data_IF_085551526616
#
_entry.id   IF_085551526616
#
_cell.length_a   1.000
_cell.length_b   1.000
_cell.length_c   1.000
_cell.angle_alpha   90.00
_cell.angle_beta   90.00
_cell.angle_gamma   90.00
#
_symmetry.space_group_name_H-M   'P 1'
#
loop_
_entity.id
_entity.type
_entity.pdbx_description
1 polymer ?
#
# COMPACT_ATOMS: atom_id res chain seq x y z
N UNK A 1 -16.62 -13.45 -7.43
CA UNK A 1 -16.63 -12.18 -7.01
C UNK A 1 -15.48 -11.79 -7.78
N UNK A 2 -16.10 -11.61 -9.06
CA UNK A 2 -15.49 -11.09 -10.20
C UNK A 2 -16.21 -9.88 -10.90
N UNK A 3 -17.60 -9.99 -11.14
CA UNK A 3 -18.40 -8.99 -12.03
C UNK A 3 -18.73 -7.77 -11.19
N UNK A 4 -18.84 -8.04 -10.03
CA UNK A 4 -18.65 -6.56 -9.28
C UNK A 4 -17.50 -5.63 -9.45
N UNK A 5 -16.58 -5.90 -9.56
CA UNK A 5 -14.99 -5.22 -9.32
C UNK A 5 -14.74 -4.80 -10.63
N UNK A 6 -15.13 -5.60 -11.75
CA UNK A 6 -15.23 -4.88 -13.40
C UNK A 6 -15.68 -3.91 -13.42
N UNK A 7 -17.54 -3.80 -12.79
CA UNK A 7 -18.94 -3.03 -12.91
C UNK A 7 -17.98 -1.59 -12.73
N UNK A 8 -17.85 -1.97 -11.07
CA UNK A 8 -17.21 -0.80 -10.55
C UNK A 8 -16.09 -0.13 -10.48
N UNK A 9 -15.38 -0.95 -11.53
CA UNK A 9 -14.02 -0.27 -12.10
C UNK A 9 -14.48 0.25 -13.39
N UNK A 10 -15.61 -0.02 -14.47
CA UNK A 10 -16.12 0.36 -15.57
C UNK A 10 -17.13 1.31 -15.00
N UNK A 11 -17.64 1.66 -13.70
CA UNK A 11 -18.46 2.83 -13.51
C UNK A 11 -18.06 4.08 -13.12
N UNK A 12 -16.47 3.47 -12.64
CA UNK A 12 -15.68 4.70 -12.28
C UNK A 12 -14.92 5.80 -13.40
N UNK A 13 -14.73 4.62 -14.24
CA UNK A 13 -14.12 4.82 -15.58
C UNK A 13 -14.72 6.13 -16.24
N UNK A 14 -16.37 5.95 -16.25
CA UNK A 14 -17.22 6.81 -16.52
C UNK A 14 -17.27 8.04 -16.38
N UNK A 15 -17.34 7.99 -14.86
CA UNK A 15 -17.62 9.27 -13.71
C UNK A 15 -16.41 9.99 -14.31
N UNK A 16 -15.06 9.44 -14.14
CA UNK A 16 -13.88 10.67 -14.46
C UNK A 16 -13.27 10.64 -15.72
N UNK A 17 -14.19 10.02 -16.48
CA UNK A 17 -13.36 9.95 -18.22
C UNK A 17 -13.15 11.63 -19.02
N UNK A 18 -14.32 12.34 -18.48
CA UNK A 18 -13.99 13.91 -19.02
C UNK A 18 -12.96 14.64 -18.47
N UNK A 19 -12.49 14.22 -17.24
CA UNK A 19 -11.20 14.84 -16.44
C UNK A 19 -9.99 13.68 -17.35
N UNK A 20 -10.04 13.07 -17.49
CA UNK A 20 -8.92 11.42 -17.94
C UNK A 20 -8.83 12.26 -19.67
N UNK A 21 -9.70 12.76 -20.04
CA UNK A 21 -9.32 13.14 -21.37
C UNK A 21 -9.14 14.45 -21.55
N UNK A 22 -8.73 15.40 -20.62
CA UNK A 22 -8.13 16.52 -20.71
C UNK A 22 -6.82 16.17 -19.86
N UNK A 23 -6.75 15.91 -19.12
CA UNK A 23 -5.52 15.10 -18.67
C UNK A 23 -4.36 14.72 -19.58
N UNK A 24 -5.39 13.65 -20.27
CA UNK A 24 -4.26 12.97 -21.89
C UNK A 24 -4.25 14.32 -22.81
N UNK A 25 -4.79 14.72 -23.15
CA UNK A 25 -4.77 16.13 -23.78
C UNK A 25 -3.66 17.24 -23.39
N UNK A 26 -3.15 17.11 -22.30
CA UNK A 26 -2.59 18.33 -20.99
C UNK A 26 -2.88 19.54 -21.50
N UNK A 27 -4.39 19.35 -21.36
CA UNK A 27 -5.10 20.25 -20.80
C UNK A 27 -5.63 20.39 -19.60
N UNK A 28 -4.64 20.80 -18.79
CA UNK A 28 -4.38 20.69 -17.14
C UNK A 28 -5.37 21.74 -16.65
N UNK A 29 -5.58 22.87 -17.35
CA UNK A 29 -6.56 23.68 -16.84
C UNK A 29 -7.99 23.52 -16.92
N UNK A 30 -7.68 23.27 -18.09
CA UNK A 30 -9.80 22.42 -17.94
C UNK A 30 -9.40 21.00 -17.03
N UNK A 31 -8.68 19.99 -16.88
CA UNK A 31 -9.02 19.13 -15.63
C UNK A 31 -9.24 19.60 -14.33
N UNK A 32 -8.38 20.40 -14.25
CA UNK A 32 -8.61 21.13 -12.62
C UNK A 32 -9.79 21.77 -12.83
N UNK A 33 -10.28 22.96 -13.69
CA UNK A 33 -11.46 23.14 -13.41
C UNK A 33 -12.85 22.31 -13.74
N UNK A 34 -13.04 20.50 -13.92
CA UNK A 34 -14.02 19.97 -14.23
C UNK A 34 -13.57 18.93 -12.63
N UNK A 35 -12.65 18.67 -12.36
CA UNK A 35 -12.77 18.62 -11.17
C UNK A 35 -13.26 18.97 -9.93
N UNK A 36 -12.61 20.59 -9.64
CA UNK A 36 -13.41 21.35 -9.08
C UNK A 36 -14.74 21.75 -8.79
N UNK A 37 -15.57 21.61 -10.07
CA UNK A 37 -16.67 21.60 -10.29
C UNK A 37 -17.47 20.22 -9.86
N UNK A 38 -16.72 18.89 -9.96
CA UNK A 38 -17.07 17.84 -9.33
C UNK A 38 -16.96 17.39 -8.02
N UNK A 39 -16.10 18.17 -7.71
CA UNK A 39 -15.58 18.43 -5.90
C UNK A 39 -16.87 19.18 -4.75
N UNK A 40 -17.08 19.94 -5.83
CA UNK A 40 -18.39 21.22 -5.37
C UNK A 40 -19.51 20.68 -5.16
N UNK A 41 -19.87 19.62 -5.84
CA UNK A 41 -20.93 18.85 -5.83
C UNK A 41 -20.77 17.71 -4.81
N UNK A 42 -20.03 16.82 -4.45
CA UNK A 42 -19.90 16.07 -3.81
C UNK A 42 -17.84 15.63 -3.66
N UNK A 43 -17.84 15.56 -2.17
CA UNK A 43 -16.22 15.33 -1.96
C UNK A 43 -16.05 14.24 -2.02
N UNK A 44 -14.88 13.71 -2.64
CA UNK A 44 -14.58 12.59 -3.21
C UNK A 44 -12.31 12.50 -3.38
N UNK A 45 -12.42 11.76 -2.50
CA UNK A 45 -11.22 11.58 -1.73
C UNK A 45 -10.07 11.30 -3.59
N UNK A 46 -10.97 10.13 -4.62
CA UNK A 46 -10.24 9.71 -5.71
C UNK A 46 -9.76 11.09 -6.35
N UNK A 47 -11.02 12.34 -6.42
CA UNK A 47 -11.11 13.30 -7.37
C UNK A 47 -9.91 14.61 -6.37
N UNK A 48 -9.85 14.56 -5.12
CA UNK A 48 -8.96 14.99 -4.74
C UNK A 48 -7.22 14.61 -4.72
N UNK A 49 -7.07 13.48 -4.59
CA UNK A 49 -5.84 13.19 -5.02
C UNK A 49 -5.43 13.27 -6.63
N UNK A 50 -6.53 12.92 -7.49
CA UNK A 50 -6.60 13.66 -9.09
C UNK A 50 -6.21 14.59 -9.11
N UNK A 51 -6.66 15.62 -8.66
CA UNK A 51 -6.52 17.56 -8.34
C UNK A 51 -5.05 17.74 -8.10
N UNK A 52 -4.52 16.38 -6.86
CA UNK A 52 -3.20 16.57 -6.98
C UNK A 52 -2.10 16.23 -7.85
N UNK A 53 -2.48 15.25 -8.37
CA UNK A 53 -1.78 14.46 -9.45
C UNK A 53 -1.32 15.98 -10.72
N UNK A 54 -2.64 16.23 -10.76
CA UNK A 54 -2.89 17.49 -12.26
C UNK A 54 -1.78 18.54 -12.01
N UNK A 55 -2.01 19.06 -10.45
CA UNK A 55 -1.48 19.86 -10.23
C UNK A 55 0.57 19.42 -10.48
N UNK A 56 0.38 18.22 -9.94
CA UNK A 56 2.21 17.88 -9.98
C UNK A 56 2.54 17.67 -11.52
N UNK A 57 1.87 17.59 -12.21
CA UNK A 57 2.10 17.85 -14.19
C UNK A 57 2.58 19.46 -13.76
N UNK A 58 2.35 20.51 -13.24
CA UNK A 58 3.06 21.62 -13.36
C UNK A 58 4.54 21.21 -13.22
N UNK A 59 5.36 21.93 -14.31
CA UNK A 59 6.85 21.82 -13.54
C UNK A 59 7.39 22.82 -12.61
N UNK A 60 6.34 23.74 -11.85
CA UNK A 60 6.57 24.48 -10.85
C UNK A 60 6.96 23.97 -9.47
N UNK A 61 8.28 24.29 -9.26
CA UNK A 61 8.91 23.53 -8.13
C UNK A 61 7.80 24.11 -6.62
N UNK A 62 7.59 25.09 -6.66
CA UNK A 62 6.79 25.80 -5.69
C UNK A 62 5.31 25.05 -5.45
N UNK A 63 4.92 24.20 -6.38
CA UNK A 63 3.74 23.89 -6.92
C UNK A 63 3.97 21.84 -6.05
N UNK A 64 5.21 21.79 -6.17
CA UNK A 64 5.29 20.10 -5.89
C UNK A 64 5.62 20.21 -4.42
N UNK A 65 6.19 21.40 -3.83
CA UNK A 65 6.86 21.52 -2.19
C UNK A 65 5.06 21.51 -1.51
N UNK A 66 4.71 22.24 -2.41
CA UNK A 66 2.88 22.34 -1.56
C UNK A 66 2.10 20.74 -1.43
N UNK A 67 2.48 19.78 -2.65
CA UNK A 67 1.98 18.64 -3.29
C UNK A 67 2.38 17.77 -2.01
N UNK A 68 4.03 17.96 -1.77
CA UNK A 68 4.52 17.46 -0.83
C UNK A 68 3.86 17.27 0.55
N UNK A 69 3.79 18.25 1.34
CA UNK A 69 3.60 19.01 2.44
C UNK A 69 1.92 18.40 2.41
N UNK A 70 1.34 18.48 1.75
CA UNK A 70 -0.07 17.83 1.90
C UNK A 70 -0.02 16.49 1.92
N UNK A 71 0.75 15.62 1.00
CA UNK A 71 0.77 13.84 1.08
C UNK A 71 0.87 13.89 2.52
N UNK A 72 2.10 14.38 3.19
CA UNK A 72 2.57 14.39 4.33
C UNK A 72 1.63 14.50 5.27
N UNK A 73 0.99 15.40 5.21
CA UNK A 73 -0.19 15.75 6.44
C UNK A 73 -1.76 14.67 6.33
N UNK A 74 -1.69 14.04 4.72
CA UNK A 74 -2.82 12.98 4.78
C UNK A 74 -2.39 11.54 5.39
N UNK A 75 -0.85 11.52 5.31
CA UNK A 75 -0.17 10.34 6.10
C UNK A 75 -0.32 10.47 7.35
N UNK A 76 -0.11 11.84 8.31
CA UNK A 76 -0.70 11.95 9.55
C UNK A 76 -1.86 11.90 10.14
N UNK A 77 -3.15 12.31 9.21
CA UNK A 77 -4.30 12.92 9.30
C UNK A 77 -5.57 11.58 10.08
N UNK A 78 -6.44 11.81 10.98
CA UNK A 78 -7.53 10.98 11.36
C UNK A 78 -8.61 11.82 10.91
N UNK A 79 -9.86 11.18 10.27
CA UNK A 79 -10.02 9.55 9.80
C UNK A 79 -9.19 9.32 8.71
N UNK A 80 -8.39 8.01 8.72
CA UNK A 80 -7.65 7.43 7.55
C UNK A 80 -8.22 7.74 6.27
N UNK A 81 -7.40 8.18 5.34
CA UNK A 81 -7.72 7.52 3.80
C UNK A 81 -7.85 6.02 3.54
N UNK A 82 -9.27 5.86 3.08
CA UNK A 82 -9.48 4.05 2.65
C UNK A 82 -9.27 4.34 0.96
N UNK A 83 -9.00 4.85 0.24
CA UNK A 83 -10.09 4.65 -0.93
C UNK A 83 -8.32 4.27 -1.25
N UNK A 84 -8.23 3.37 -2.17
CA UNK A 84 -6.88 2.59 -2.73
C UNK A 84 -6.41 3.23 -3.56
N UNK A 85 -7.48 3.41 -5.15
CA UNK A 85 -7.36 4.06 -5.91
C UNK A 85 -6.81 5.56 -5.95
N UNK A 86 -7.24 6.53 -5.03
CA UNK A 86 -6.68 7.83 -4.37
C UNK A 86 -5.08 7.61 -4.04
N UNK A 87 -4.47 6.90 -3.04
CA UNK A 87 -3.18 6.23 -2.61
C UNK A 87 -2.56 6.09 -3.99
N UNK A 88 -2.91 5.63 -4.64
CA UNK A 88 -2.46 5.08 -6.01
C UNK A 88 -1.60 6.38 -6.97
N UNK A 89 -3.07 7.01 -6.89
CA UNK A 89 -2.45 8.29 -7.92
C UNK A 89 -1.46 9.10 -6.39
N UNK A 90 -1.51 9.14 -5.45
CA UNK A 90 -0.65 9.68 -4.68
C UNK A 90 0.46 9.22 -4.79
N UNK A 91 0.78 8.15 -4.95
CA UNK A 91 1.80 7.38 -5.06
C UNK A 91 2.61 7.48 -6.27
N UNK A 92 2.15 7.58 -7.26
CA UNK A 92 2.85 8.09 -8.38
C UNK A 92 3.01 9.77 -8.69
N UNK A 93 1.82 10.82 -8.26
CA UNK A 93 2.37 11.95 -8.00
C UNK A 93 3.72 11.87 -7.17
N UNK A 94 4.15 11.04 -6.26
CA UNK A 94 5.20 11.37 -5.38
C UNK A 94 6.38 10.94 -5.88
N UNK A 95 6.33 9.58 -7.07
CA UNK A 95 7.52 8.92 -7.19
C UNK A 95 8.07 9.88 -8.60
N UNK A 96 6.87 10.52 -8.93
CA UNK A 96 6.94 11.79 -9.95
C UNK A 96 8.32 12.89 -9.63
N UNK A 97 7.90 13.21 -8.74
CA UNK A 97 8.15 14.38 -7.81
C UNK A 97 10.02 13.85 -7.22
N UNK A 98 9.71 12.52 -6.35
CA UNK A 98 10.92 12.10 -5.71
C UNK A 98 11.19 10.97 -6.27
N UNK A 99 11.27 10.53 -7.58
CA UNK A 99 11.58 9.47 -8.21
C UNK A 99 12.70 8.54 -6.66
N UNK A 100 13.70 8.74 -6.52
CA UNK A 100 14.72 8.53 -5.37
C UNK A 100 14.80 8.10 -3.93
N UNK A 101 13.82 9.02 -3.80
CA UNK A 101 12.89 9.25 -2.41
C UNK A 101 12.36 8.09 -1.17
N UNK A 102 12.75 7.12 -1.07
CA UNK A 102 12.25 5.81 -0.79
C UNK A 102 11.82 6.15 1.05
N UNK A 103 13.03 7.09 1.53
CA UNK A 103 12.78 7.51 3.09
C UNK A 103 11.41 8.62 2.70
N UNK A 104 10.49 9.07 2.09
CA UNK A 104 9.57 9.95 1.86
C UNK A 104 8.67 8.88 1.70
N UNK A 105 8.72 8.17 0.15
CA UNK A 105 7.91 7.31 -0.08
C UNK A 105 6.98 6.61 1.48
N UNK A 106 8.09 6.10 2.02
CA UNK A 106 7.55 4.53 3.37
C UNK A 106 6.59 5.78 4.64
N UNK A 107 7.47 7.26 4.80
CA UNK A 107 6.74 7.77 5.61
C UNK A 107 5.65 8.36 5.27
N UNK A 108 5.09 8.62 3.73
CA UNK A 108 4.22 9.79 3.19
C UNK A 108 3.27 7.86 2.30
N UNK A 109 2.90 7.33 1.69
CA UNK A 109 2.64 5.94 0.86
C UNK A 109 2.75 5.06 1.43
N UNK A 110 3.91 4.36 2.19
CA UNK A 110 4.07 3.33 2.83
C UNK A 110 3.03 3.10 4.31
N UNK A 111 3.13 5.04 5.35
CA UNK A 111 1.79 4.73 6.04
C UNK A 111 0.50 5.15 5.62
N UNK A 112 0.16 5.72 4.30
CA UNK A 112 -1.23 5.48 3.76
C UNK A 112 -1.65 4.11 3.61
N UNK A 113 -0.93 3.27 2.59
CA UNK A 113 -1.03 1.54 2.55
C UNK A 113 -1.16 1.27 3.61
N UNK A 114 -0.24 1.46 4.36
CA UNK A 114 -0.74 0.53 5.81
C UNK A 114 -1.80 0.96 7.00
N UNK A 115 -2.17 2.57 6.88
CA UNK A 115 -3.32 2.93 7.43
C UNK A 115 -4.99 1.89 6.37
N UNK A 116 -4.64 2.26 5.49
CA UNK A 116 -6.02 1.54 4.65
C UNK A 116 -5.86 -0.03 4.74
N UNK A 117 -4.67 -0.68 4.74
CA UNK A 117 -5.11 -2.23 5.41
C UNK A 117 -5.14 -2.05 6.65
N UNK A 118 -5.09 -1.83 7.78
CA UNK A 118 -5.62 -1.19 9.39
C UNK A 118 -6.95 -1.11 9.18
N UNK A 119 -7.87 -0.41 8.10
CA UNK A 119 -9.06 -0.31 7.74
C UNK A 119 -9.92 -0.95 7.25
N UNK A 120 -9.29 -2.02 6.60
CA UNK A 120 -10.08 -3.08 5.46
C UNK A 120 -8.72 -4.54 5.52
N UNK A 121 -9.40 -4.68 6.80
CA UNK A 121 -8.14 -5.85 6.75
C UNK A 121 -8.32 -7.62 6.48
N UNK A 122 -9.36 -7.30 5.98
CA UNK A 122 -10.04 -8.46 5.47
C UNK A 122 -10.41 -8.75 3.90
N UNK A 123 -9.82 -7.47 3.17
CA UNK A 123 -9.68 -7.66 2.21
C UNK A 123 -8.58 -7.86 1.26
N UNK A 124 -8.33 -8.58 1.15
CA UNK A 124 -6.67 -9.57 0.90
C UNK A 124 -6.29 -9.44 -0.51
N UNK A 125 -7.24 -8.79 -1.58
CA UNK A 125 -6.31 -8.32 -2.39
C UNK A 125 -5.86 -6.62 -2.19
N UNK A 126 -6.78 -5.82 -1.43
CA UNK A 126 -5.70 -4.77 -0.77
C UNK A 126 -4.48 -5.11 0.21
N UNK A 127 -4.29 -5.62 0.76
CA UNK A 127 -2.75 -6.26 1.76
C UNK A 127 -2.02 -6.67 0.79
N UNK A 128 -2.40 -7.61 -0.46
CA UNK A 128 -1.35 -8.40 -1.77
C UNK A 128 -0.94 -6.58 -2.13
N UNK A 129 -1.40 -5.93 -2.56
CA UNK A 129 -1.61 -5.02 -3.24
C UNK A 129 -0.41 -3.98 -2.66
N UNK A 130 -0.62 -4.01 -1.31
CA UNK A 130 -0.24 -2.49 -0.16
C UNK A 130 1.40 -3.55 0.09
N UNK A 131 1.05 -4.45 0.51
CA UNK A 131 2.64 -5.76 0.16
C UNK A 131 3.18 -5.37 -0.80
N UNK A 132 3.00 -5.74 -1.85
CA UNK A 132 4.06 -5.36 -3.11
C UNK A 132 4.53 -4.14 -3.13
N UNK A 133 3.67 -2.95 -3.10
CA UNK A 133 4.09 -1.67 -3.12
C UNK A 133 5.19 -1.36 -2.38
N UNK A 134 5.28 -1.42 -0.80
CA UNK A 134 5.93 -1.86 -0.01
C UNK A 134 7.54 -2.55 -0.45
N UNK A 135 7.21 -3.81 -0.66
CA UNK A 135 8.66 -4.67 -1.08
C UNK A 135 9.25 -4.18 -2.34
N UNK A 136 8.49 -2.90 -2.96
CA UNK A 136 9.11 -2.57 -3.79
C UNK A 136 9.67 -1.53 -4.24
N UNK A 137 9.78 -0.80 -2.76
CA UNK A 137 10.49 0.58 -2.20
C UNK A 137 10.83 -0.05 -1.04
N UNK A 138 11.66 -1.33 -0.96
CA UNK A 138 12.45 -1.76 0.34
C UNK A 138 11.89 -1.08 1.58
N UNK A 139 9.96 -0.48 1.81
CA UNK A 139 9.62 -0.53 2.61
C UNK A 139 9.31 -1.50 4.00
N UNK A 140 10.51 -1.96 4.38
CA UNK A 140 10.45 -3.61 5.47
C UNK A 140 9.40 -2.88 6.82
N UNK A 141 9.31 -2.07 6.60
CA UNK A 141 8.73 -1.68 8.38
C UNK A 141 6.85 -1.47 7.98
N UNK A 142 6.66 -1.45 6.76
CA UNK A 142 5.26 -1.48 6.71
C UNK A 142 4.82 -2.04 6.02
N UNK A 143 6.15 -3.62 5.15
CA UNK A 143 5.61 -4.68 4.60
C UNK A 143 5.59 -5.76 5.65
N UNK A 144 6.09 -5.81 6.59
CA UNK A 144 5.76 -6.85 7.99
C UNK A 144 4.63 -6.19 8.60
N UNK A 145 3.98 -4.87 9.02
CA UNK A 145 3.10 -4.90 9.75
C UNK A 145 1.75 -5.77 8.43
N UNK A 146 1.64 -5.40 7.44
CA UNK A 146 0.71 -5.63 6.42
C UNK A 146 1.17 -7.72 6.19
N UNK A 147 2.02 -8.17 5.86
CA UNK A 147 2.21 -9.60 6.16
C UNK A 147 1.14 -9.86 7.36
N UNK A 148 1.89 -9.42 8.72
CA UNK A 148 1.45 -10.00 10.10
C UNK A 148 -0.01 -9.66 10.32
N UNK A 149 -1.03 -8.91 9.58
CA UNK A 149 -1.99 -8.67 9.08
C UNK A 149 -3.04 -9.51 8.48
N UNK A 150 -1.81 -10.18 7.24
CA UNK A 150 -2.46 -10.92 6.32
C UNK A 150 -1.65 -12.68 6.91
N UNK A 151 -1.56 -12.81 7.55
CA UNK A 151 -1.21 -14.07 8.37
C UNK A 151 -2.22 -14.67 9.25
N UNK A 152 -2.67 -13.11 10.23
CA UNK A 152 -3.34 -13.51 11.25
C UNK A 152 -5.41 -13.57 10.36
N UNK A 153 -5.06 -12.71 9.68
CA UNK A 153 -7.02 -12.94 9.02
C UNK A 153 -7.01 -13.50 7.91
N UNK A 154 -6.11 -14.23 7.23
CA UNK A 154 -5.87 -15.47 6.17
C UNK A 154 -5.16 -16.61 6.34
N UNK A 155 -5.76 -17.26 7.58
CA UNK A 155 -5.04 -18.50 7.95
C UNK A 155 -4.94 -19.91 7.06
N UNK A 156 -6.00 -19.80 6.20
CA UNK A 156 -6.09 -20.89 5.54
C UNK A 156 -5.33 -20.80 4.13
N UNK A 157 -4.51 -19.87 3.83
CA UNK A 157 -3.67 -19.58 3.43
C UNK A 157 -2.39 -19.68 3.94
N UNK A 158 -1.49 -20.46 3.81
CA UNK A 158 0.11 -20.85 4.48
C UNK A 158 1.05 -20.26 3.68
N UNK A 159 0.90 -19.81 2.64
CA UNK A 159 1.92 -18.55 2.06
C UNK A 159 2.25 -17.70 2.81
N UNK A 160 0.93 -16.93 3.62
CA UNK A 160 1.31 -15.79 4.09
C UNK A 160 2.37 -16.10 5.49
N UNK A 161 2.29 -17.29 6.12
CA UNK A 161 3.22 -17.74 7.03
C UNK A 161 4.79 -17.79 6.50
N UNK A 162 4.63 -18.57 5.51
CA UNK A 162 6.49 -18.35 4.68
C UNK A 162 6.67 -16.73 4.48
N UNK A 163 5.71 -15.96 4.13
CA UNK A 163 6.60 -14.72 3.63
C UNK A 163 6.73 -13.90 5.01
N UNK A 164 5.42 -13.97 5.69
CA UNK A 164 6.06 -13.27 7.03
C UNK A 164 7.62 -13.41 7.46
N UNK A 165 7.84 -15.17 7.68
CA UNK A 165 9.49 -15.43 7.59
C UNK A 165 10.24 -14.67 6.89
N UNK A 166 9.81 -14.71 5.29
CA UNK A 166 10.81 -14.08 4.63
C UNK A 166 11.16 -12.84 4.87
N UNK A 167 10.14 -12.09 5.17
CA UNK A 167 10.32 -10.82 5.87
C UNK A 167 11.27 -10.48 6.59
N UNK A 168 10.77 -11.24 7.82
CA UNK A 168 11.79 -10.94 8.59
C UNK A 168 13.48 -11.84 8.62
N UNK A 169 13.65 -12.22 7.32
CA UNK A 169 15.02 -12.78 7.07
C UNK A 169 15.08 -11.71 6.53
N UNK A 170 14.66 -10.88 5.45
CA UNK A 170 15.13 -9.37 4.34
C UNK A 170 15.37 -8.49 5.27
N UNK A 171 14.59 -8.38 6.63
CA UNK A 171 15.16 -7.44 8.01
C UNK A 171 16.16 -7.71 8.33
N UNK A 172 16.78 -8.59 8.82
CA UNK A 172 18.11 -9.52 9.18
C UNK A 172 19.07 -9.21 8.36
N UNK A 173 19.17 -9.20 7.17
CA UNK A 173 19.92 -9.07 5.95
C UNK A 173 20.13 -7.59 5.63
N UNK A 174 18.83 -6.35 5.70
CA UNK A 174 19.02 -5.26 5.33
C UNK A 174 20.39 -4.63 6.28
N UNK A 175 20.65 -3.51 5.28
CA UNK A 175 21.58 -2.43 5.95
C UNK A 175 21.09 -1.84 6.59
N UNK A 176 20.02 -0.95 6.75
CA UNK A 176 18.76 -0.27 7.35
C UNK A 176 18.94 0.10 8.31
N UNK A 177 18.70 -0.90 8.91
CA UNK A 177 18.72 -1.61 10.58
C UNK A 177 20.13 -2.11 11.39
N UNK A 178 20.52 -1.46 12.77
CA UNK A 178 21.26 -2.26 13.57
C UNK A 178 21.00 -3.20 14.04
N UNK A 179 22.25 -4.15 13.94
CA UNK A 179 22.84 -5.38 14.19
C UNK A 179 21.85 -5.93 15.24
N UNK A 180 21.60 -5.32 16.61
CA UNK A 180 20.94 -5.98 17.64
C UNK A 180 19.58 -6.47 17.04
N UNK A 181 18.61 -4.98 16.13
CA UNK A 181 17.24 -5.40 15.47
C UNK A 181 17.92 -6.59 14.26
N UNK A 182 19.06 -6.74 13.18
CA UNK A 182 19.10 -7.67 12.63
C UNK A 182 19.08 -9.06 13.41
N UNK A 183 19.93 -9.27 14.41
CA UNK A 183 19.81 -10.11 15.46
C UNK A 183 18.40 -10.85 15.56
N UNK A 184 17.93 -9.99 16.21
CA UNK A 184 16.43 -10.01 16.64
C UNK A 184 15.71 -10.56 15.95
N UNK A 185 15.59 -9.91 14.15
CA UNK A 185 14.70 -10.58 13.06
C UNK A 185 15.26 -11.77 12.74
N UNK A 186 16.17 -12.53 13.27
CA UNK A 186 17.07 -13.75 12.42
C UNK A 186 16.40 -14.82 13.88
N UNK A 187 16.62 -14.48 14.88
CA UNK A 187 16.36 -15.61 16.03
C UNK A 187 14.26 -15.36 16.21
N UNK A 188 13.86 -14.11 15.25
CA UNK A 188 12.23 -14.23 15.33
C UNK A 188 11.84 -15.35 14.19
N UNK A 189 12.74 -15.38 12.96
CA UNK A 189 12.59 -16.17 12.20
C UNK A 189 12.90 -17.30 11.88
N UNK A 190 13.84 -18.08 12.76
CA UNK A 190 13.98 -19.22 13.50
C UNK A 190 13.17 -20.19 13.81
N UNK A 191 12.42 -19.57 15.07
CA UNK A 191 11.88 -19.84 16.07
C UNK A 191 10.39 -19.71 15.10
N UNK A 192 10.23 -19.19 14.33
CA UNK A 192 8.71 -19.79 13.75
C UNK A 192 9.39 -20.77 12.67
N UNK A 193 10.14 -21.02 11.90
CA UNK A 193 10.67 -22.74 11.76
C UNK A 193 10.44 -23.35 12.10
N UNK A 194 11.15 -23.52 13.66
CA UNK A 194 11.13 -24.56 14.24
C UNK A 194 9.48 -25.02 15.10
N UNK A 195 8.81 -23.84 15.08
CA UNK A 195 7.66 -23.91 15.62
C UNK A 195 6.65 -24.86 14.39
N UNK A 196 6.93 -24.29 13.23
CA UNK A 196 6.64 -25.04 12.11
C UNK A 196 6.91 -26.33 11.82
N UNK A 197 7.94 -26.82 11.94
CA UNK A 197 8.87 -28.33 12.03
C UNK A 197 8.04 -29.00 12.81
N UNK A 198 7.81 -28.90 14.22
CA UNK A 198 7.69 -29.39 15.56
C UNK A 198 5.90 -29.65 15.02
N UNK A 199 5.03 -28.72 14.40
CA UNK A 199 3.59 -28.73 13.93
C UNK A 199 3.61 -29.75 12.75
N UNK A 200 4.43 -29.96 11.79
CA UNK A 200 4.52 -30.41 10.81
C UNK A 200 4.99 -32.39 11.21
N UNK A 201 5.58 -32.56 12.02
CA UNK A 201 5.69 -33.74 12.66
C UNK A 201 5.20 -34.42 13.71
N UNK A 202 4.70 -33.66 14.58
CA UNK A 202 3.12 -33.82 15.16
C UNK A 202 2.03 -34.21 14.25
N UNK A 203 1.87 -33.85 13.26
CA UNK A 203 0.84 -33.81 12.70
C UNK A 203 0.81 -35.42 11.52
N UNK A 204 2.43 -35.95 11.49
CA UNK A 204 2.74 -36.84 10.73
C UNK A 204 2.48 -37.74 11.74
N UNK A 205 2.99 -37.96 12.87
CA UNK A 205 3.17 -39.34 14.33
C UNK A 205 1.66 -39.11 14.53
N UNK A 206 0.36 -38.64 14.99
CA UNK A 206 -1.12 -38.53 14.73
C UNK A 206 -1.83 -39.27 13.90
N UNK A 207 -0.95 -39.18 12.11
CA UNK A 207 -1.55 -39.78 10.96
C UNK A 207 -0.94 -41.68 11.46
N UNK A 208 0.18 -41.67 11.20
CA UNK A 208 0.56 -43.12 11.51
C UNK A 208 0.18 -43.73 12.71
N UNK A 209 -0.58 -43.01 13.90
CA UNK A 209 -1.16 -43.61 14.65
C UNK A 209 -3.09 -44.07 14.41
N UNK A 210 -3.42 -43.62 13.37
CA UNK A 210 -4.68 -43.88 12.39
C UNK A 210 -4.84 -44.88 11.62
N UNK A 211 -3.73 -45.78 11.05
CA UNK A 211 -3.95 -47.03 10.29
C UNK A 211 -3.59 -48.31 10.79
#
# INVERSE_FOLDING_TARGET
>A
MYIIDAVMDYLRDRQYTSVWNAVNAKNYKQAIKLIEKKLAKCPDDYLEALKTYVRGKSILVSENLKILVQIEELACREPFLSNPDAIDLYDETITEILPDSLETWAKTIGELRWKSVKLSSKNEKLCLDALKACLSKDDLDHARKIVNVMEKNFQKNRNYIFWNVTIMILFSLSDNYPDNEKKLWRSLAVAQIDKLAASTKLSTASCSLLQ
#
